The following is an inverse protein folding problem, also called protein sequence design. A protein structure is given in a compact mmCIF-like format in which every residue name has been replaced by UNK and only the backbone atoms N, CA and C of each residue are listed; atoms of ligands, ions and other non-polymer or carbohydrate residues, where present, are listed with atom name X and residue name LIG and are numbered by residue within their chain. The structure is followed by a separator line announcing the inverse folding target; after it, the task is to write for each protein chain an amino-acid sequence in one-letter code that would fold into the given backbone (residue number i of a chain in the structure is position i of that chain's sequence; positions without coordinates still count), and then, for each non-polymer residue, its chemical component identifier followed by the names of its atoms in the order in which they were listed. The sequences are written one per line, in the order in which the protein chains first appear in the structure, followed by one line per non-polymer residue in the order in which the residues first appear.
data_IF_839250147708
#
_entry.id   IF_839250147708
#
_cell.length_a   1.000
_cell.length_b   1.000
_cell.length_c   1.000
_cell.angle_alpha   90.00
_cell.angle_beta   90.00
_cell.angle_gamma   90.00
#
_symmetry.space_group_name_H-M   'P 1'
#
loop_
_entity.id
_entity.type
_entity.pdbx_description
1 polymer ?
#
# COMPACT_ATOMS: atom_id res chain seq x y z
N UNK A 1 11.22 -10.89 -12.77
CA UNK A 1 9.98 -11.14 -13.38
C UNK A 1 8.93 -10.63 -12.72
N UNK A 2 7.57 -9.80 -13.03
CA UNK A 2 6.69 -9.91 -12.61
C UNK A 2 6.06 -10.58 -11.83
N UNK A 3 5.47 -10.78 -10.56
CA UNK A 3 4.38 -11.83 -10.38
C UNK A 3 3.27 -11.52 -10.13
N UNK A 4 1.92 -12.26 -10.96
CA UNK A 4 0.37 -12.60 -10.56
C UNK A 4 0.45 -12.27 -9.30
N UNK A 5 -0.92 -11.42 -8.95
CA UNK A 5 -1.27 -11.90 -7.44
C UNK A 5 -2.77 -11.38 -7.43
N UNK A 6 -3.28 -12.48 -7.15
CA UNK A 6 -4.94 -12.67 -6.44
C UNK A 6 -5.41 -11.36 -5.93
N UNK A 7 -6.14 -10.19 -6.54
CA UNK A 7 -6.75 -9.52 -5.78
C UNK A 7 -8.39 -9.47 -6.45
N UNK A 8 -9.01 -8.14 -5.70
CA UNK A 8 -10.02 -7.59 -5.72
C UNK A 8 -10.30 -6.33 -6.48
N UNK A 9 -10.79 -5.88 -7.52
CA UNK A 9 -11.05 -4.62 -7.84
C UNK A 9 -12.05 -4.53 -8.94
N UNK A 10 -12.14 -2.86 -9.51
CA UNK A 10 -13.08 -1.96 -10.31
C UNK A 10 -12.68 -2.38 -11.36
N UNK A 11 -13.24 -2.05 -12.63
CA UNK A 11 -12.51 -2.05 -13.94
C UNK A 11 -13.97 -0.66 -14.69
N UNK A 12 -14.42 -0.51 -13.92
CA UNK A 12 -15.36 1.20 -14.11
C UNK A 12 -15.58 1.61 -12.62
N UNK A 13 -16.59 3.10 -13.01
CA UNK A 13 -17.03 3.37 -11.75
C UNK A 13 -17.95 2.78 -11.14
N UNK A 14 -18.76 1.86 -11.86
CA UNK A 14 -20.29 1.39 -12.12
C UNK A 14 -19.93 -0.04 -11.58
N UNK A 15 -18.86 -0.56 -11.69
CA UNK A 15 -18.50 -1.77 -11.66
C UNK A 15 -18.12 -2.40 -10.08
N UNK A 16 -19.24 -3.40 -9.91
CA UNK A 16 -18.45 -4.16 -8.23
C UNK A 16 -17.04 -4.64 -8.17
N UNK A 17 -16.56 -4.40 -7.46
CA UNK A 17 -15.42 -4.92 -6.76
C UNK A 17 -15.67 -6.28 -7.33
N UNK A 18 -15.10 -7.47 -8.27
CA UNK A 18 -14.69 -8.30 -8.85
C UNK A 18 -13.08 -9.10 -8.71
N UNK A 19 -13.35 -10.60 -8.89
CA UNK A 19 -11.60 -10.88 -8.91
C UNK A 19 -10.66 -10.00 -10.32
N UNK A 20 -10.00 -9.81 -9.74
CA UNK A 20 -9.15 -8.83 -10.76
C UNK A 20 -7.31 -9.36 -10.61
N UNK A 21 -6.82 -10.25 -10.93
CA UNK A 21 -5.83 -10.02 -10.78
C UNK A 21 -4.67 -9.37 -11.19
N UNK A 22 -3.36 -8.98 -10.60
CA UNK A 22 -2.50 -7.72 -10.96
C UNK A 22 -1.25 -8.32 -10.83
N UNK A 23 -0.29 -7.63 -11.81
CA UNK A 23 1.10 -7.85 -11.54
C UNK A 23 1.59 -6.70 -10.70
N UNK A 24 2.57 -7.69 -9.56
CA UNK A 24 3.80 -6.70 -9.16
C UNK A 24 4.55 -6.25 -9.66
N UNK A 25 5.50 -5.30 -9.62
CA UNK A 25 6.44 -5.24 -9.89
C UNK A 25 8.02 -5.82 -9.21
N UNK A 26 9.16 -6.17 -9.66
CA UNK A 26 10.43 -6.91 -9.27
C UNK A 26 10.72 -5.95 -7.57
N UNK A 27 11.11 -6.81 -6.31
CA UNK A 27 11.45 -6.22 -5.66
C UNK A 27 12.80 -5.11 -5.69
N UNK A 28 12.54 -3.91 -5.13
CA UNK A 28 13.74 -2.70 -5.44
C UNK A 28 14.79 -3.05 -3.99
N UNK A 29 16.13 -2.72 -3.96
CA UNK A 29 16.89 -2.85 -3.05
C UNK A 29 16.73 -2.34 -1.76
N UNK A 30 15.72 -1.32 -1.26
CA UNK A 30 14.91 -0.39 -0.17
C UNK A 30 13.75 -1.44 -0.18
N UNK A 31 12.74 -2.23 -0.82
CA UNK A 31 11.74 -2.64 -0.59
C UNK A 31 11.73 -3.88 -0.07
N UNK A 32 10.40 -4.35 0.74
CA UNK A 32 9.80 -5.06 1.55
C UNK A 32 8.48 -5.79 0.80
N UNK A 33 8.72 -6.60 0.93
CA UNK A 33 7.26 -8.00 -0.18
C UNK A 33 6.75 -8.49 1.37
N UNK A 34 5.12 -8.08 1.32
CA UNK A 34 4.67 -8.23 2.54
C UNK A 34 2.97 -9.27 1.93
N UNK A 35 3.41 -10.40 2.49
CA UNK A 35 2.16 -11.15 2.11
C UNK A 35 0.89 -10.55 2.75
N UNK A 36 -0.35 -10.10 2.49
CA UNK A 36 -1.52 -8.96 3.22
C UNK A 36 -2.00 -10.36 3.88
N UNK A 37 -2.47 -10.06 5.19
CA UNK A 37 -3.47 -11.39 5.96
C UNK A 37 -4.61 -10.27 6.32
N UNK A 38 -4.51 -9.17 6.41
CA UNK A 38 -5.80 -8.18 6.54
C UNK A 38 -5.78 -7.07 5.60
N UNK A 39 -6.99 -6.34 5.23
CA UNK A 39 -7.00 -5.15 4.86
C UNK A 39 -8.04 -4.83 4.98
N UNK A 40 -7.87 -3.11 5.89
CA UNK A 40 -9.52 -2.50 6.68
C UNK A 40 -10.41 -1.97 5.45
N UNK A 41 -11.36 -1.62 5.81
CA UNK A 41 -12.21 -0.79 4.39
C UNK A 41 -12.29 0.56 5.30
N UNK A 42 -12.20 1.55 4.00
CA UNK A 42 -11.57 2.86 4.13
C UNK A 42 -13.18 3.55 3.18
N UNK A 43 -14.01 4.76 3.94
CA UNK A 43 -14.56 5.27 2.79
C UNK A 43 -13.56 5.60 1.32
N UNK A 44 -12.59 6.36 1.62
CA UNK A 44 -11.38 6.44 0.45
C UNK A 44 -11.71 5.31 -0.25
N UNK A 45 -11.90 4.12 0.08
CA UNK A 45 -11.69 2.46 -1.22
C UNK A 45 -12.79 3.16 -1.74
N UNK A 46 -13.86 3.23 -1.48
CA UNK A 46 -14.94 3.31 -2.20
C UNK A 46 -15.11 4.70 -3.05
N UNK A 47 -14.75 5.69 -2.42
CA UNK A 47 -15.22 6.76 -3.39
C UNK A 47 -13.56 6.30 -4.42
N UNK A 48 -12.61 5.88 -4.08
CA UNK A 48 -11.68 5.53 -5.27
C UNK A 48 -12.47 4.87 -6.27
N UNK A 49 -13.21 3.45 -5.84
CA UNK A 49 -13.51 2.48 -7.01
C UNK A 49 -14.89 2.94 -7.46
N UNK A 50 -15.96 4.38 -6.99
CA UNK A 50 -16.58 4.57 -8.20
C UNK A 50 -16.38 6.19 -8.86
N UNK A 51 -15.13 6.75 -8.88
CA UNK A 51 -14.43 7.97 -9.05
C UNK A 51 -15.06 8.87 -8.83
N UNK A 52 -15.53 8.96 -7.64
CA UNK A 52 -16.20 10.52 -6.77
C UNK A 52 -15.60 11.42 -6.84
N UNK A 53 -14.04 11.53 -7.05
CA UNK A 53 -13.43 12.30 -7.24
C UNK A 53 -12.39 12.82 -8.17
N UNK A 54 -13.54 11.78 -9.39
CA UNK A 54 -13.31 12.54 -10.79
C UNK A 54 -11.64 12.25 -11.49
N UNK A 55 -10.93 11.10 -10.85
CA UNK A 55 -9.81 11.29 -10.86
C UNK A 55 -9.43 9.61 -10.98
N UNK A 56 -9.52 8.00 -10.34
CA UNK A 56 -9.61 7.45 -10.75
C UNK A 56 -9.10 6.57 -12.14
N UNK A 57 -7.76 6.14 -12.17
CA UNK A 57 -7.49 5.39 -13.24
C UNK A 57 -7.73 3.99 -13.42
N UNK A 58 -9.21 3.42 -14.57
CA UNK A 58 -9.11 1.89 -14.09
C UNK A 58 -8.33 1.13 -14.88
N UNK A 59 -8.04 -0.57 -14.45
CA UNK A 59 -8.34 -0.79 -13.28
C UNK A 59 -7.73 -0.54 -12.48
N UNK A 60 -8.56 -0.78 -10.84
CA UNK A 60 -8.22 -0.44 -9.57
C UNK A 60 -8.07 -1.08 -8.66
N UNK A 61 -6.82 -1.64 -8.15
CA UNK A 61 -7.31 -2.40 -6.80
C UNK A 61 -6.93 -1.64 -5.81
N UNK A 62 -8.18 -1.30 -4.94
CA UNK A 62 -8.20 -0.28 -3.68
C UNK A 62 -7.74 -0.75 -2.21
N UNK A 63 -7.77 -0.14 -1.22
CA UNK A 63 -7.16 -0.82 0.25
C UNK A 63 -5.81 -0.31 0.49
N UNK A 64 -5.42 1.03 1.59
CA UNK A 64 -4.46 1.21 2.12
C UNK A 64 -4.36 1.17 3.60
N UNK A 65 -5.34 -0.05 4.22
CA UNK A 65 -5.26 -0.43 5.63
C UNK A 65 -4.74 -1.91 5.40
N UNK A 66 -3.16 -2.07 5.91
CA UNK A 66 -2.43 -3.25 4.86
C UNK A 66 -2.16 -3.46 6.71
N UNK A 67 -2.53 -5.03 6.58
CA UNK A 67 -1.40 -5.43 7.95
C UNK A 67 -1.36 -7.32 7.53
N UNK A 68 0.03 -7.56 7.57
CA UNK A 68 0.64 -8.88 6.45
C UNK A 68 1.95 -8.99 6.95
N UNK A 69 2.31 -10.43 6.80
CA UNK A 69 4.15 -10.36 6.77
C UNK A 69 4.94 -10.77 5.75
N UNK A 70 6.08 -10.04 6.19
CA UNK A 70 7.12 -9.86 5.29
C UNK A 70 7.45 -11.25 4.85
N UNK A 71 7.32 -11.14 3.67
CA UNK A 71 7.68 -12.56 2.61
C UNK A 71 8.97 -12.28 1.77
N UNK A 72 9.65 -11.20 1.91
CA UNK A 72 11.02 -10.75 1.07
C UNK A 72 11.40 -9.45 1.82
N UNK A 73 12.77 -9.32 1.43
CA UNK A 73 13.59 -7.95 1.65
C UNK A 73 14.16 -7.64 0.66
N UNK A 74 14.31 -6.56 0.39
CA UNK A 74 15.44 -6.29 -0.54
C UNK A 74 16.91 -6.03 0.05
N UNK A 75 18.20 -6.01 -1.08
CA UNK A 75 19.13 -6.33 -0.17
C UNK A 75 19.61 -4.85 0.44
N UNK A 76 19.40 -3.96 0.48
CA UNK A 76 19.80 -2.68 1.44
C UNK A 76 18.58 -2.58 2.77
N UNK A 77 17.60 -3.51 2.90
CA UNK A 77 16.51 -3.79 3.75
C UNK A 77 17.68 -3.69 5.08
N UNK A 78 17.53 -3.58 6.31
CA UNK A 78 18.21 -4.49 7.17
C UNK A 78 17.46 -4.13 8.70
N UNK A 79 16.10 -2.91 8.76
CA UNK A 79 15.22 -3.03 9.66
C UNK A 79 14.20 -3.96 9.41
N UNK A 80 13.81 -4.99 8.84
CA UNK A 80 12.85 -6.03 8.67
C UNK A 80 13.63 -7.53 8.41
N UNK A 81 12.71 -8.42 8.81
CA UNK A 81 13.23 -9.89 8.37
C UNK A 81 11.77 -10.59 8.20
N UNK A 82 12.49 -12.06 7.09
CA UNK A 82 11.19 -12.53 6.83
C UNK A 82 10.18 -13.47 8.01
N UNK A 83 8.81 -13.17 7.82
CA UNK A 83 8.03 -13.46 8.80
C UNK A 83 7.71 -12.00 10.21
N UNK A 84 8.30 -11.05 9.64
CA UNK A 84 7.86 -10.18 10.90
C UNK A 84 6.34 -9.61 10.83
N UNK A 85 5.59 -9.30 11.51
CA UNK A 85 4.05 -8.54 11.38
C UNK A 85 4.61 -6.86 11.01
N UNK A 86 3.56 -6.81 10.02
CA UNK A 86 4.18 -5.40 9.75
C UNK A 86 2.91 -4.74 8.76
N UNK A 87 2.40 -3.30 8.83
CA UNK A 87 1.78 -2.70 8.46
C UNK A 87 1.94 -1.29 7.20
N UNK A 88 0.76 -1.25 6.67
CA UNK A 88 0.76 -0.35 5.41
C UNK A 88 -0.06 0.31 5.33
N UNK A 89 0.21 2.25 5.67
CA UNK A 89 -0.79 2.80 5.24
C UNK A 89 -1.60 3.83 4.03
N UNK A 90 -1.32 5.19 3.92
CA UNK A 90 -2.13 5.47 2.51
C UNK A 90 -0.67 5.81 1.69
N UNK A 91 0.77 5.51 1.82
CA UNK A 91 1.28 6.16 1.22
C UNK A 91 2.63 4.74 1.23
N UNK A 92 3.51 4.67 0.23
CA UNK A 92 4.27 3.25 -0.09
C UNK A 92 5.63 3.82 -0.59
N UNK A 93 5.93 4.66 -1.23
CA UNK A 93 6.99 5.68 -0.98
C UNK A 93 6.78 7.20 -1.08
N UNK A 94 8.01 7.92 -1.38
CA UNK A 94 8.25 9.24 -1.12
C UNK A 94 9.36 10.00 -1.83
N UNK A 95 10.63 10.93 -1.39
CA UNK A 95 11.46 11.02 -2.21
C UNK A 95 12.53 11.08 -1.20
N UNK A 96 12.27 11.42 0.14
CA UNK A 96 13.12 11.26 1.07
C UNK A 96 14.35 12.46 1.20
N UNK A 97 14.17 13.45 0.11
CA UNK A 97 15.25 14.28 0.58
C UNK A 97 14.76 15.81 0.03
N UNK A 98 13.30 15.94 -0.29
CA UNK A 98 12.92 17.22 -0.21
C UNK A 98 12.75 17.79 1.21
N UNK A 99 12.56 19.31 1.51
CA UNK A 99 12.64 19.79 2.87
C UNK A 99 11.66 18.94 3.37
N UNK A 100 10.15 18.70 3.04
CA UNK A 100 8.82 18.22 3.77
C UNK A 100 9.48 16.48 4.34
N UNK A 101 10.44 16.10 3.44
CA UNK A 101 10.31 14.55 3.45
C UNK A 101 11.44 14.77 5.06
N UNK A 102 12.36 15.60 4.74
CA UNK A 102 13.28 16.26 6.08
C UNK A 102 12.63 16.47 7.16
N UNK A 103 11.67 17.23 7.52
CA UNK A 103 10.69 17.13 8.73
C UNK A 103 9.76 15.96 9.08
N UNK A 104 9.79 14.98 8.10
CA UNK A 104 8.87 14.07 8.48
C UNK A 104 7.63 14.07 8.08
N UNK A 105 7.24 14.83 7.21
CA UNK A 105 5.77 15.66 6.14
C UNK A 105 6.22 14.77 4.85
N UNK A 106 6.06 13.47 4.93
CA UNK A 106 6.10 12.78 3.37
C UNK A 106 4.96 12.81 2.76
N UNK A 107 3.37 13.02 3.65
CA UNK A 107 2.03 13.22 2.39
C UNK A 107 2.04 14.64 1.96
N UNK A 108 2.90 15.30 2.28
CA UNK A 108 3.49 16.79 1.53
C UNK A 108 4.84 16.67 0.32
N UNK A 109 4.83 16.02 0.59
CA UNK A 109 6.25 15.54 -0.80
C UNK A 109 5.86 15.67 -2.34
N UNK A 110 6.14 16.28 -2.97
CA UNK A 110 5.78 16.66 -4.50
C UNK A 110 5.78 15.08 -4.96
N UNK A 111 6.45 14.45 -4.22
CA UNK A 111 6.88 12.98 -4.91
C UNK A 111 6.33 11.81 -4.85
N UNK A 112 5.42 12.19 -3.56
CA UNK A 112 4.75 11.10 -2.66
C UNK A 112 4.00 9.72 -3.36
N UNK A 113 3.89 8.93 -3.07
CA UNK A 113 3.28 7.62 -3.90
C UNK A 113 2.31 7.17 -2.88
N UNK A 114 0.91 7.05 -3.29
CA UNK A 114 -0.26 6.68 -2.33
C UNK A 114 -0.37 4.97 -2.73
N UNK A 115 -0.47 4.26 -2.14
CA UNK A 115 -0.76 2.94 -1.69
C UNK A 115 -1.13 2.47 -2.93
N UNK A 116 -2.16 3.21 -3.48
CA UNK A 116 -2.90 2.67 -5.23
C UNK A 116 -3.39 4.06 -5.69
N UNK A 117 -3.93 3.97 -6.99
CA UNK A 117 -4.50 5.13 -7.74
C UNK A 117 -2.88 6.36 -8.17
N UNK A 118 -2.13 5.90 -7.46
CA UNK A 118 -1.33 7.00 -7.94
C UNK A 118 0.01 6.11 -9.08
N UNK A 119 1.20 7.38 -9.71
CA UNK A 119 1.78 6.61 -10.30
C UNK A 119 3.13 6.18 -9.37
N UNK A 120 3.86 5.24 -9.30
CA UNK A 120 5.04 4.46 -8.82
C UNK A 120 6.29 5.83 -9.84
N UNK A 121 6.91 6.00 -8.89
CA UNK A 121 8.06 7.58 -9.31
C UNK A 121 9.19 6.88 -9.84
N UNK A 122 9.36 5.89 -9.95
CA UNK A 122 10.74 5.03 -10.90
C UNK A 122 10.30 4.71 -12.43
N UNK A 123 9.16 3.64 -12.18
CA UNK A 123 8.79 3.34 -13.61
C UNK A 123 7.45 3.86 -14.10
N UNK A 124 6.52 4.67 -13.28
CA UNK A 124 4.92 5.23 -13.28
C UNK A 124 4.12 4.52 -14.21
N UNK A 125 4.17 3.26 -13.83
CA UNK A 125 3.04 2.39 -13.45
C UNK A 125 2.22 2.33 -12.58
N UNK A 126 1.05 2.27 -12.17
CA UNK A 126 -0.07 2.79 -11.26
C UNK A 126 -0.06 1.63 -10.37
N UNK A 127 -0.33 2.32 -9.23
CA UNK A 127 -0.21 1.67 -7.77
C UNK A 127 -1.59 1.02 -7.46
N UNK A 128 -1.18 -0.70 -7.28
CA UNK A 128 -2.42 -1.22 -6.56
C UNK A 128 -2.64 -1.75 -5.29
N UNK A 129 -4.05 -1.47 -4.20
CA UNK A 129 -3.73 -1.56 -3.30
C UNK A 129 -4.19 -3.11 -2.64
N UNK A 130 -4.32 -3.20 -1.24
CA UNK A 130 -4.00 -3.46 -0.50
C UNK A 130 -5.05 -5.47 -0.52
N UNK A 131 -6.53 -4.70 -1.34
CA UNK A 131 -7.55 -5.66 -1.79
C UNK A 131 -7.05 -6.95 -2.91
N UNK A 132 -5.47 -7.05 -2.20
CA UNK A 132 -4.57 -8.40 -3.07
C UNK A 132 -4.18 -8.81 -1.82
N UNK A 133 -3.56 -9.74 -2.61
CA UNK A 133 -2.54 -11.47 -1.66
C UNK A 133 -1.28 -10.62 -1.54
N UNK A 134 -0.60 -9.64 -2.67
CA UNK A 134 0.89 -9.07 -1.73
C UNK A 134 0.83 -7.76 -2.01
N UNK A 135 1.97 -7.15 -1.33
CA UNK A 135 1.84 -5.49 -1.53
C UNK A 135 3.71 -5.46 -1.81
N UNK A 136 4.52 -4.83 -2.29
CA UNK A 136 5.65 -4.20 -2.41
C UNK A 136 5.96 -2.89 -2.27
N UNK A 137 6.43 -2.52 -1.42
CA UNK A 137 6.60 -1.12 -0.60
C UNK A 137 8.47 -0.88 -0.24
N UNK A 138 8.68 0.32 -0.34
CA UNK A 138 9.96 0.80 0.56
C UNK A 138 9.20 0.95 2.15
N UNK A 139 10.70 0.29 2.31
CA UNK A 139 11.06 -0.01 3.81
C UNK A 139 10.93 1.46 4.69
N UNK A 140 11.02 2.57 4.46
CA UNK A 140 10.78 3.87 4.81
C UNK A 140 8.90 3.54 5.17
N UNK A 141 8.65 2.87 4.91
CA UNK A 141 6.80 3.32 4.82
C UNK A 141 6.28 2.40 5.62
N UNK A 142 6.99 0.96 5.77
CA UNK A 142 6.59 -0.24 6.72
C UNK A 142 6.66 0.07 7.99
N UNK A 143 5.41 -0.36 8.60
CA UNK A 143 5.44 -0.22 9.95
C UNK A 143 5.38 -1.22 10.66
N UNK A 144 6.40 -1.72 12.02
CA UNK A 144 5.79 -2.93 12.48
C UNK A 144 4.71 -2.83 13.49
N UNK A 145 4.45 -3.95 13.62
CA UNK A 145 2.65 -4.05 14.54
C UNK A 145 3.15 -5.16 15.52
N UNK A 146 3.26 -4.68 16.68
CA UNK A 146 3.44 -4.81 17.77
C UNK A 146 3.01 -6.66 18.34
N UNK A 147 3.59 -7.60 18.97
CA UNK A 147 3.09 -8.43 19.28
C UNK A 147 1.89 -8.28 20.31
N UNK A 148 1.98 -7.44 21.29
CA UNK A 148 0.51 -7.16 21.47
C UNK A 148 -0.51 -6.88 20.69
N UNK A 149 -0.62 -7.08 19.46
CA UNK A 149 -1.77 -6.48 19.13
C UNK A 149 -2.37 -7.22 17.68
N UNK A 150 -3.43 -7.53 18.12
CA UNK A 150 -4.73 -8.02 17.02
C UNK A 150 -4.39 -7.47 15.79
N UNK A 151 -4.09 -8.51 14.49
CA UNK A 151 -3.88 -7.98 13.33
C UNK A 151 -4.82 -7.97 12.77
N UNK A 152 -5.74 -8.45 12.68
CA UNK A 152 -7.23 -8.08 12.07
C UNK A 152 -7.49 -6.66 12.84
N UNK A 153 -7.27 -6.62 13.94
CA UNK A 153 -7.54 -4.89 14.62
C UNK A 153 -6.84 -3.65 14.05
N UNK A 154 -5.34 -3.89 13.71
CA UNK A 154 -4.68 -3.43 13.88
C UNK A 154 -4.55 -3.03 12.18
N UNK A 155 -5.43 -3.18 11.29
CA UNK A 155 -5.94 -2.45 9.88
C UNK A 155 -6.73 -1.10 10.11
N UNK A 156 -7.81 -1.11 10.62
CA UNK A 156 -7.92 0.39 10.47
C UNK A 156 -7.84 1.24 11.14
N UNK A 157 -6.30 0.57 11.76
CA UNK A 157 -5.82 1.65 12.79
C UNK A 157 -4.85 2.89 11.78
N UNK A 158 -4.48 2.07 10.33
CA UNK A 158 -3.87 2.94 9.50
C UNK A 158 -4.43 4.38 9.05
N UNK A 159 -5.88 4.24 8.71
CA UNK A 159 -6.22 5.72 8.50
C UNK A 159 -7.06 5.61 9.08
N UNK A 160 -8.17 5.08 9.80
CA UNK A 160 -9.32 5.18 10.35
C UNK A 160 -8.74 5.84 11.68
N UNK A 161 -8.00 4.56 12.21
CA UNK A 161 -7.54 4.97 13.44
C UNK A 161 -6.72 6.95 13.55
N UNK A 162 -5.68 6.67 12.74
CA UNK A 162 -4.72 7.47 13.34
C UNK A 162 -5.24 9.20 12.76
N UNK A 163 -6.74 9.12 11.72
CA UNK A 163 -7.51 10.09 11.42
C UNK A 163 -8.05 10.66 12.32
N UNK A 164 -8.77 10.43 13.39
CA UNK A 164 -9.72 10.28 14.22
C UNK A 164 -8.92 10.54 15.63
N UNK A 165 -7.40 10.68 15.79
CA UNK A 165 -6.85 10.43 16.92
C UNK A 165 -6.97 11.51 18.00
#
# INVERSE_FOLDING_TARGET
MTEAVAAWGAIAPDAALAPLPIERRDLRIDDVAIDILYCGVCHSDLHTARNDWGRTRYPIVPGHEIVGRVSAVGSSVSGFAIGDAVAVGCLVDACLECPNCADHQEQYCPGSVGTYNSRDRHDGSQTQGGYSKRVIVRDAFVLRVPEALDLAKAAPLLCAGITTY
#
